data_IF_627749941280
#
_entry.id   IF_627749941280
#
_cell.length_a   1.000
_cell.length_b   1.000
_cell.length_c   1.000
_cell.angle_alpha   90.00
_cell.angle_beta   90.00
_cell.angle_gamma   90.00
#
_symmetry.space_group_name_H-M   'P 1'
#
loop_
_entity.id
_entity.type
_entity.pdbx_description
1 polymer ?
#
# COMPACT_ATOMS: atom_id res chain seq x y z
N UNK A 1 -5.84 41.17 -22.44
CA UNK A 1 -5.49 40.52 -21.26
C UNK A 1 -4.89 39.30 -20.87
N UNK A 2 -4.25 38.43 -21.32
CA UNK A 2 -3.76 37.50 -21.46
C UNK A 2 -2.72 36.99 -20.14
N UNK A 3 -3.51 36.27 -19.17
CA UNK A 3 -2.90 35.92 -18.14
C UNK A 3 -2.37 34.81 -18.26
N UNK A 4 -1.26 34.36 -18.01
CA UNK A 4 0.09 33.69 -17.64
C UNK A 4 0.12 32.96 -16.50
N UNK A 5 -0.27 31.58 -16.38
CA UNK A 5 -0.40 30.56 -15.10
C UNK A 5 1.09 30.47 -15.07
N UNK A 6 1.85 30.98 -14.15
CA UNK A 6 3.30 30.77 -13.08
C UNK A 6 2.75 29.17 -12.51
N UNK A 7 2.99 28.37 -13.15
CA UNK A 7 3.09 27.16 -12.53
C UNK A 7 4.40 26.51 -12.50
N UNK A 8 4.91 26.50 -11.07
CA UNK A 8 6.14 26.40 -10.40
C UNK A 8 6.58 25.09 -10.44
N UNK A 9 7.27 24.99 -11.73
CA UNK A 9 8.24 23.67 -11.91
C UNK A 9 8.89 23.09 -10.84
N UNK A 10 8.05 21.86 -10.64
CA UNK A 10 8.43 20.98 -8.88
C UNK A 10 7.44 21.86 -7.67
N UNK A 11 6.21 22.23 -8.57
CA UNK A 11 4.90 21.83 -7.35
C UNK A 11 4.09 20.25 -7.61
N UNK A 12 4.74 19.75 -6.10
CA UNK A 12 4.30 18.11 -5.92
C UNK A 12 3.12 18.42 -4.80
N UNK A 13 1.79 17.89 -5.37
CA UNK A 13 0.93 17.73 -4.00
C UNK A 13 1.32 16.86 -3.82
N UNK A 14 1.24 17.00 -1.85
CA UNK A 14 1.88 16.66 -0.67
C UNK A 14 0.94 15.20 0.42
N UNK A 15 -0.67 15.71 -0.46
CA UNK A 15 -1.65 15.11 0.48
C UNK A 15 -1.64 13.81 0.17
N UNK A 16 -1.71 12.93 1.10
CA UNK A 16 -1.42 11.61 1.17
C UNK A 16 -2.64 10.92 0.10
N UNK A 17 -2.05 9.78 -0.48
CA UNK A 17 -3.37 9.62 -1.85
C UNK A 17 -4.46 8.38 -1.46
N UNK A 18 -4.52 8.29 0.03
CA UNK A 18 -5.24 7.38 0.33
C UNK A 18 -5.24 5.71 -0.15
N UNK A 19 -3.99 5.32 -0.91
CA UNK A 19 -4.80 4.24 -1.42
C UNK A 19 -3.19 3.30 -0.66
N UNK A 20 -3.50 1.59 -0.90
CA UNK A 20 -2.53 1.11 -0.15
C UNK A 20 -2.90 -0.23 -1.55
N UNK A 21 -1.54 -0.67 -1.38
CA UNK A 21 -1.65 -1.68 -2.93
C UNK A 21 -0.21 -2.88 -2.71
N UNK A 22 -0.41 -3.98 -3.58
CA UNK A 22 0.82 -4.79 -3.54
C UNK A 22 0.82 -4.94 -5.13
N UNK A 23 1.98 -5.33 -5.54
CA UNK A 23 2.32 -5.82 -6.57
C UNK A 23 2.54 -7.64 -6.87
N UNK A 24 1.71 -8.37 -7.38
CA UNK A 24 2.33 -10.03 -7.41
C UNK A 24 2.64 -9.81 -8.63
N UNK A 25 3.22 -11.22 -8.62
CA UNK A 25 3.97 -12.04 -9.49
C UNK A 25 2.66 -12.40 -10.72
N UNK A 26 2.89 -12.94 -11.62
CA UNK A 26 2.01 -13.00 -12.85
C UNK A 26 2.10 -14.80 -12.96
N UNK A 27 1.82 -15.56 -11.97
CA UNK A 27 1.98 -16.77 -11.54
C UNK A 27 0.39 -17.46 -11.22
N UNK A 28 0.47 -18.11 -10.79
CA UNK A 28 -0.73 -18.95 -10.80
C UNK A 28 -1.59 -18.35 -8.75
N UNK A 29 -0.65 -18.60 -7.86
CA UNK A 29 -1.17 -17.25 -7.02
C UNK A 29 -1.38 -16.34 -6.55
N UNK A 30 -0.59 -15.59 -7.91
CA UNK A 30 -0.89 -14.05 -7.90
C UNK A 30 -2.26 -14.05 -8.99
N UNK A 31 -2.98 -14.58 -9.34
CA UNK A 31 -4.13 -14.85 -9.90
C UNK A 31 -5.07 -15.40 -9.30
N UNK A 32 -4.96 -16.20 -8.15
CA UNK A 32 -5.81 -16.62 -7.41
C UNK A 32 -5.92 -15.61 -6.43
N UNK A 33 -4.73 -15.23 -5.53
CA UNK A 33 -4.90 -13.89 -4.52
C UNK A 33 -5.97 -12.47 -5.42
N UNK A 34 -5.33 -12.37 -6.83
CA UNK A 34 -6.19 -11.40 -7.48
C UNK A 34 -7.34 -11.36 -8.19
N UNK A 35 -8.32 -12.43 -8.01
CA UNK A 35 -10.01 -12.94 -7.93
C UNK A 35 -10.33 -13.36 -7.07
N UNK A 36 -9.44 -13.50 -5.53
CA UNK A 36 -10.25 -13.31 -4.20
C UNK A 36 -10.22 -12.18 -3.81
N UNK A 37 -9.48 -11.37 -4.10
CA UNK A 37 -9.32 -9.58 -3.36
C UNK A 37 -9.75 -8.96 -4.40
N UNK A 38 -10.68 -9.39 -5.91
CA UNK A 38 -11.50 -8.80 -6.89
C UNK A 38 -12.49 -7.89 -6.22
N UNK A 39 -13.94 -8.96 -5.29
CA UNK A 39 -14.93 -8.48 -5.41
C UNK A 39 -14.90 -7.55 -3.59
N UNK A 40 -13.89 -7.72 -3.20
CA UNK A 40 -14.02 -6.95 -2.08
C UNK A 40 -14.05 -5.26 -2.09
N UNK A 41 -14.75 -4.72 -1.19
CA UNK A 41 -14.91 -3.53 -1.50
C UNK A 41 -13.91 -2.36 -1.54
N UNK A 42 -13.26 -1.18 -2.43
CA UNK A 42 -12.83 -0.38 -2.71
C UNK A 42 -11.08 -1.16 -3.20
N UNK A 43 -11.62 -2.20 -3.93
CA UNK A 43 -9.96 -3.11 -4.82
C UNK A 43 -10.79 -2.60 -5.64
N UNK A 44 -9.17 -2.84 -6.22
CA UNK A 44 -8.92 -2.37 -7.70
C UNK A 44 -7.88 -3.41 -8.27
N UNK A 45 -8.38 -4.16 -9.38
CA UNK A 45 -7.36 -5.75 -9.36
C UNK A 45 -7.10 -4.93 -11.45
N UNK A 46 -5.45 -4.69 -11.30
CA UNK A 46 -5.03 -4.26 -13.07
C UNK A 46 -4.12 -5.49 -13.14
N UNK A 47 -4.57 -6.13 -14.49
CA UNK A 47 -3.61 -7.00 -14.84
C UNK A 47 -2.92 -6.53 -15.94
N UNK A 48 -1.53 -6.68 -15.76
CA UNK A 48 -0.26 -6.35 -16.43
C UNK A 48 0.14 -7.27 -17.42
N UNK A 49 1.20 -7.15 -17.98
CA UNK A 49 1.68 -8.30 -19.10
C UNK A 49 2.46 -9.32 -18.34
N UNK A 50 3.19 -9.01 -16.88
CA UNK A 50 4.38 -9.70 -16.05
C UNK A 50 4.05 -9.56 -14.67
N UNK A 51 3.12 -8.43 -14.64
CA UNK A 51 2.71 -8.52 -13.46
C UNK A 51 1.50 -8.38 -12.76
N UNK A 52 0.64 -8.19 -11.56
CA UNK A 52 -1.17 -7.88 -11.37
C UNK A 52 -0.64 -7.27 -9.83
N UNK A 53 -1.81 -5.19 -10.18
CA UNK A 53 -1.94 -5.06 -9.29
C UNK A 53 -2.71 -5.54 -8.54
N UNK A 54 -2.60 -5.04 -7.27
CA UNK A 54 -4.25 -5.24 -6.35
C UNK A 54 -3.89 -3.89 -5.58
N UNK A 55 -4.67 -2.93 -5.75
CA UNK A 55 -5.07 -1.10 -5.26
C UNK A 55 -5.80 -1.32 -4.09
N UNK A 56 -5.85 -0.96 -3.21
CA UNK A 56 -6.87 -1.08 -2.43
C UNK A 56 -7.15 0.37 -1.75
N UNK A 57 -8.92 1.02 -1.57
CA UNK A 57 -8.67 2.12 -0.83
C UNK A 57 -8.99 2.64 0.90
N UNK A 58 -7.84 2.88 1.28
CA UNK A 58 -7.72 3.29 2.51
C UNK A 58 -7.18 1.70 3.64
N UNK A 59 -7.65 0.68 3.25
CA UNK A 59 -7.38 -0.59 3.53
C UNK A 59 -7.39 -1.98 3.01
N UNK A 60 -6.80 -2.67 2.81
CA UNK A 60 -7.39 -4.52 2.92
C UNK A 60 -6.68 -5.26 3.37
N UNK A 61 -7.41 -6.56 3.70
CA UNK A 61 -7.39 -6.78 4.30
C UNK A 61 -6.60 -8.90 3.45
N UNK A 62 -5.88 -9.30 3.80
CA UNK A 62 -5.44 -10.22 3.18
C UNK A 62 -5.56 -11.71 4.21
N UNK A 63 -6.68 -12.42 4.11
CA UNK A 63 -7.38 -13.25 5.24
C UNK A 63 -6.85 -14.72 4.51
N UNK A 64 -5.42 -15.51 5.80
CA UNK A 64 -5.01 -16.58 4.85
C UNK A 64 -6.57 -17.74 5.24
N UNK A 65 -6.90 -17.76 5.32
CA UNK A 65 -8.18 -19.73 5.60
C UNK A 65 -8.47 -19.08 4.48
N UNK A 66 -8.92 -18.02 3.77
CA UNK A 66 -10.03 -17.81 2.45
C UNK A 66 -8.56 -17.85 1.37
N UNK A 67 -7.85 -17.46 1.86
CA UNK A 67 -6.82 -17.34 0.29
C UNK A 67 -6.17 -19.48 0.29
N UNK A 68 -6.38 -19.73 1.40
CA UNK A 68 -5.83 -20.83 1.50
C UNK A 68 -7.16 -21.84 0.39
N UNK A 69 -8.29 -21.45 1.32
CA UNK A 69 -9.22 -22.07 0.18
C UNK A 69 -9.59 -21.34 -1.37
N UNK A 70 -9.41 -20.49 -1.68
CA UNK A 70 -9.33 -20.34 -3.16
C UNK A 70 -7.82 -21.19 -3.95
N UNK A 71 -6.90 -21.31 -3.18
CA UNK A 71 -5.79 -22.09 -3.76
C UNK A 71 -6.52 -24.05 -3.44
N UNK A 72 -7.36 -23.64 -3.02
CA UNK A 72 -8.12 -25.48 -2.66
C UNK A 72 -7.08 -26.49 -1.70
N UNK A 73 -6.29 -25.52 -0.93
CA UNK A 73 -4.89 -26.02 0.36
C UNK A 73 -6.38 -26.00 1.41
N UNK A 74 -5.59 -26.41 2.96
CA UNK A 74 -6.08 -26.93 4.29
C UNK A 74 -5.90 -25.54 4.69
N UNK A 75 -6.89 -25.34 5.42
CA UNK A 75 -7.11 -23.89 6.61
C UNK A 75 -5.78 -23.99 7.01
N UNK A 76 -5.40 -22.75 7.67
CA UNK A 76 -4.13 -22.41 8.42
C UNK A 76 -2.84 -22.84 7.49
N UNK A 77 -2.86 -23.36 5.94
CA UNK A 77 -1.91 -23.34 5.17
C UNK A 77 -0.95 -22.79 4.83
N UNK A 78 -2.14 -21.76 4.44
CA UNK A 78 -1.22 -20.37 4.21
C UNK A 78 -1.29 -19.52 4.85
N UNK A 79 0.30 -18.86 4.91
CA UNK A 79 0.52 -17.54 5.85
C UNK A 79 1.38 -16.70 4.96
N UNK A 80 2.00 -15.62 5.72
CA UNK A 80 2.48 -14.24 5.92
C UNK A 80 3.40 -14.50 4.87
N UNK A 81 4.60 -15.22 5.01
CA UNK A 81 5.46 -16.13 3.89
C UNK A 81 5.01 -16.29 2.66
N UNK A 82 3.87 -17.31 2.57
CA UNK A 82 2.99 -17.64 1.24
C UNK A 82 2.79 -16.14 0.13
N UNK A 83 1.82 -15.39 1.08
CA UNK A 83 1.54 -13.74 0.54
C UNK A 83 2.87 -12.88 0.26
N UNK A 84 4.11 -12.60 0.99
CA UNK A 84 5.37 -12.43 0.61
C UNK A 84 5.98 -12.91 -0.70
N UNK A 85 6.18 -14.21 -0.44
CA UNK A 85 6.23 -14.89 -2.10
C UNK A 85 6.11 -14.59 -3.42
N UNK A 86 4.79 -14.54 -3.06
CA UNK A 86 3.75 -13.96 -4.62
C UNK A 86 3.79 -12.32 -4.51
N UNK A 87 4.63 -11.68 -3.70
CA UNK A 87 4.37 -10.35 -4.18
C UNK A 87 5.97 -9.56 -4.11
N UNK A 88 5.89 -9.20 -5.04
CA UNK A 88 7.34 -8.24 -5.45
C UNK A 88 7.66 -6.83 -5.03
N UNK A 89 6.17 -6.17 -4.46
CA UNK A 89 6.48 -5.10 -3.93
C UNK A 89 5.55 -4.65 -3.53
N UNK A 90 5.24 -3.55 -2.92
CA UNK A 90 3.91 -2.56 -2.00
C UNK A 90 4.16 -1.39 -1.67
N UNK A 91 2.86 -1.09 -1.57
CA UNK A 91 2.84 0.69 -1.23
C UNK A 91 1.96 0.58 0.24
N UNK A 92 1.90 1.72 1.08
CA UNK A 92 1.49 1.32 2.03
C UNK A 92 2.01 0.90 3.58
N UNK A 93 1.49 0.84 4.59
CA UNK A 93 1.81 0.11 5.94
C UNK A 93 1.13 -1.47 5.78
N UNK A 94 2.35 -2.27 5.73
CA UNK A 94 1.72 -3.63 6.42
C UNK A 94 2.10 -3.48 7.56
N UNK A 95 0.93 -5.16 7.85
CA UNK A 95 0.89 -5.38 9.51
C UNK A 95 0.91 -6.91 9.19
N UNK A 96 1.79 -7.88 9.19
CA UNK A 96 1.35 -9.37 9.65
C UNK A 96 0.56 -9.24 11.45
N UNK A 97 -0.34 -10.23 11.16
CA UNK A 97 -1.22 -11.24 11.93
C UNK A 97 -1.15 -12.45 11.91
N UNK A 98 -1.75 -13.10 13.43
CA UNK A 98 -1.96 -14.74 13.01
C UNK A 98 -2.02 -15.29 11.97
N UNK A 99 -3.47 -14.50 11.76
CA UNK A 99 -4.34 -14.94 10.55
C UNK A 99 -5.14 -14.40 9.41
N UNK A 100 -4.09 -12.91 9.42
CA UNK A 100 -4.09 -12.10 7.83
C UNK A 100 -2.93 -11.39 7.91
N UNK A 101 -2.78 -10.72 6.35
CA UNK A 101 -1.89 -9.60 6.70
C UNK A 101 -3.17 -8.34 6.41
N UNK A 102 -2.78 -7.10 7.27
CA UNK A 102 -3.74 -5.95 6.16
C UNK A 102 -2.29 -5.06 5.84
N UNK A 103 -2.83 -4.32 4.80
CA UNK A 103 -2.33 -3.04 4.09
C UNK A 103 -3.20 -1.62 4.38
N UNK A 104 -2.30 -0.97 4.91
CA UNK A 104 -3.05 0.28 5.35
C UNK A 104 -2.70 1.59 4.82
N UNK A 105 -3.41 2.41 4.24
CA UNK A 105 -3.01 3.69 3.14
C UNK A 105 -1.80 4.35 4.21
N UNK A 106 -2.41 4.69 5.47
CA UNK A 106 -2.14 5.52 6.14
C UNK A 106 -1.49 5.00 7.40
N UNK A 107 -0.11 5.70 7.85
CA UNK A 107 0.68 4.79 9.04
C UNK A 107 -0.49 5.11 10.36
N UNK A 108 -0.81 6.47 10.49
CA UNK A 108 -2.02 6.47 11.57
C UNK A 108 -2.75 5.18 12.03
N UNK A 109 -3.92 4.77 10.59
CA UNK A 109 -4.54 4.23 10.92
C UNK A 109 -3.90 2.67 11.03
N UNK A 110 -2.89 2.41 11.06
CA UNK A 110 -1.61 1.01 11.61
C UNK A 110 -1.85 1.24 12.89
N UNK A 111 -1.47 2.33 13.22
CA UNK A 111 -0.69 2.70 14.50
C UNK A 111 -2.22 2.48 15.71
N UNK A 112 -3.62 3.14 15.53
CA UNK A 112 -4.70 2.87 16.21
C UNK A 112 -4.46 2.06 16.21
N UNK A 113 -4.99 0.75 14.86
CA UNK A 113 -5.05 -0.25 14.97
C UNK A 113 -4.22 -1.45 15.93
N UNK A 114 -2.95 -1.21 15.87
CA UNK A 114 -1.91 -1.72 16.61
C UNK A 114 -2.19 -1.29 18.48
N UNK A 115 -2.38 -0.30 18.51
CA UNK A 115 -2.75 0.47 20.18
C UNK A 115 -1.43 1.14 20.00
N UNK A 116 -0.67 1.08 19.17
CA UNK A 116 0.47 2.32 18.96
C UNK A 116 0.30 4.22 18.76
N UNK A 117 0.77 4.90 19.55
CA UNK A 117 0.35 6.27 19.52
C UNK A 117 1.32 6.47 19.25
N UNK A 118 1.48 7.07 17.57
CA UNK A 118 2.34 7.43 16.55
C UNK A 118 2.17 9.07 15.77
N UNK A 119 3.39 9.77 16.52
CA UNK A 119 2.95 11.61 16.09
C UNK A 119 3.14 11.62 15.00
N UNK A 120 2.10 12.08 14.73
CA UNK A 120 1.81 12.78 13.05
C UNK A 120 3.53 13.55 12.57
N UNK A 121 3.68 13.01 11.53
CA UNK A 121 4.79 13.95 11.25
C UNK A 121 4.35 15.23 10.31
N UNK A 122 4.50 16.08 11.11
CA UNK A 122 4.66 17.42 11.03
C UNK A 122 5.70 17.95 9.87
N UNK A 123 5.15 18.60 8.88
CA UNK A 123 6.23 19.00 7.49
C UNK A 123 7.32 19.92 8.25
N UNK A 124 8.52 19.21 8.87
CA UNK A 124 9.84 20.46 9.01
C UNK A 124 9.78 21.67 8.05
N UNK A 125 9.89 22.58 9.00
CA UNK A 125 9.82 23.81 7.92
C UNK A 125 11.30 24.41 7.88
N UNK A 126 12.05 23.56 8.70
CA UNK A 126 13.40 24.14 8.49
C UNK A 126 14.41 23.97 7.00
N UNK A 127 14.03 24.68 6.06
CA UNK A 127 15.09 25.15 5.45
C UNK A 127 16.13 25.86 5.67
N UNK A 128 17.62 25.31 6.19
CA UNK A 128 18.78 25.86 6.75
C UNK A 128 18.92 26.58 5.75
N UNK A 129 19.05 28.10 6.37
CA UNK A 129 19.26 29.43 6.14
C UNK A 129 20.30 29.31 4.86
N UNK A 130 20.35 29.80 3.83
CA UNK A 130 21.86 29.59 3.20
C UNK A 130 23.50 30.64 3.74
N UNK A 131 24.01 30.13 4.45
CA UNK A 131 25.62 30.43 4.95
C UNK A 131 26.18 32.01 3.86
N UNK A 132 25.56 32.45 4.20
CA UNK A 132 26.35 33.83 3.35
C UNK A 132 27.78 34.43 3.68
N UNK A 133 28.42 33.67 2.60
CA UNK A 133 29.93 33.83 2.33
C UNK A 133 30.28 35.69 2.34
N UNK A 134 30.62 36.13 3.67
CA UNK A 134 31.19 37.30 3.16
C UNK A 134 32.37 37.18 4.08
N UNK A 135 33.52 36.93 2.85
CA UNK A 135 34.87 37.14 3.96
C UNK A 135 36.24 36.86 3.07
#
# INVERSE_FOLDING_TARGET
MTTTATSTFGAVNKTSSNRAGITLMNDQVGHVIAETMRDKAGVTVTYLPSMIRVDADTRMDFVYDELAEALGEEAGSFTSADLEESMSTHYGRMVHEDDRTIMFANPEDAAEYLGFDLPVARPETDVPAARSSTG
#
